data_IF_427259487919
#
_entry.id   IF_427259487919
#
_cell.length_a   1.000
_cell.length_b   1.000
_cell.length_c   1.000
_cell.angle_alpha   90.00
_cell.angle_beta   90.00
_cell.angle_gamma   90.00
#
_symmetry.space_group_name_H-M   'P 1'
#
loop_
_entity.id
_entity.type
_entity.pdbx_description
1 polymer ?
#
# COMPACT_ATOMS: atom_id res chain seq x y z
N UNK A 1 36.57 -12.43 -39.43
CA UNK A 1 36.60 -11.58 -39.64
C UNK A 1 35.71 -11.11 -38.13
N UNK A 2 36.03 -9.61 -38.08
CA UNK A 2 35.92 -8.88 -36.33
C UNK A 2 34.93 -7.93 -36.80
N UNK A 3 33.53 -7.92 -36.28
CA UNK A 3 33.25 -6.83 -36.18
C UNK A 3 32.34 -6.47 -34.92
N UNK A 4 32.83 -5.93 -34.08
CA UNK A 4 31.98 -5.17 -33.04
C UNK A 4 31.44 -4.08 -33.14
N UNK A 5 29.90 -3.73 -33.34
CA UNK A 5 29.78 -1.89 -33.13
C UNK A 5 29.05 -2.06 -31.89
N UNK A 6 28.96 -1.30 -30.34
CA UNK A 6 28.08 -0.67 -29.80
C UNK A 6 27.97 0.76 -30.21
N UNK A 7 26.67 1.43 -29.93
CA UNK A 7 26.35 2.83 -30.36
C UNK A 7 25.75 3.25 -29.09
N UNK A 8 26.08 3.94 -27.94
CA UNK A 8 25.86 5.12 -27.29
C UNK A 8 25.51 6.58 -27.71
N UNK A 9 23.98 6.85 -27.27
CA UNK A 9 23.98 8.63 -27.25
C UNK A 9 22.82 8.72 -25.92
N UNK A 10 22.75 9.57 -25.36
CA UNK A 10 22.86 10.71 -24.76
C UNK A 10 22.18 11.75 -24.84
N UNK A 11 21.31 12.00 -23.91
CA UNK A 11 20.21 13.10 -23.59
C UNK A 11 20.92 14.83 -23.99
N UNK A 12 19.39 15.24 -24.71
CA UNK A 12 18.93 16.66 -24.35
C UNK A 12 18.44 17.63 -23.65
N UNK A 13 18.78 18.56 -23.00
CA UNK A 13 17.60 19.31 -22.27
C UNK A 13 17.00 20.52 -22.80
N UNK A 14 15.59 20.85 -22.25
CA UNK A 14 14.95 21.86 -22.67
C UNK A 14 13.65 22.47 -21.85
N UNK A 15 13.84 22.75 -20.98
CA UNK A 15 12.71 23.87 -20.45
C UNK A 15 11.31 24.45 -20.64
N UNK A 16 10.38 23.98 -19.80
CA UNK A 16 9.62 25.58 -20.44
C UNK A 16 7.88 25.03 -19.98
N UNK A 17 7.71 24.18 -18.72
CA UNK A 17 6.11 24.49 -18.49
C UNK A 17 5.69 23.49 -17.65
N UNK A 18 5.76 24.57 -16.32
CA UNK A 18 5.75 23.81 -14.77
C UNK A 18 3.97 23.61 -14.57
N UNK A 19 4.38 22.19 -14.36
CA UNK A 19 2.91 21.09 -13.66
C UNK A 19 3.31 21.49 -12.47
N UNK A 20 1.97 22.11 -11.68
CA UNK A 20 1.87 22.27 -10.41
C UNK A 20 2.45 21.43 -9.56
N UNK A 21 3.15 21.59 -8.76
CA UNK A 21 3.38 21.53 -7.33
C UNK A 21 2.33 20.95 -6.28
N UNK A 22 2.05 19.61 -6.97
CA UNK A 22 1.32 18.57 -5.62
C UNK A 22 1.98 18.75 -4.45
N UNK A 23 1.66 19.42 -3.64
CA UNK A 23 2.43 19.91 -2.34
C UNK A 23 1.95 18.72 -1.27
N UNK A 24 2.11 17.84 -0.45
CA UNK A 24 2.34 16.95 0.64
C UNK A 24 2.23 15.54 0.26
N UNK A 25 2.83 14.97 -0.03
CA UNK A 25 2.87 13.60 -0.83
C UNK A 25 3.91 12.91 0.72
N UNK A 26 2.82 12.62 2.10
CA UNK A 26 3.19 11.99 3.00
C UNK A 26 4.32 11.12 2.29
N UNK A 27 5.25 10.57 2.48
CA UNK A 27 6.52 9.45 2.19
C UNK A 27 6.27 8.62 3.45
N UNK A 28 5.04 7.53 2.99
CA UNK A 28 4.82 6.56 3.57
C UNK A 28 6.13 5.68 3.00
N UNK A 29 6.94 5.22 4.13
CA UNK A 29 7.75 4.35 3.69
C UNK A 29 7.00 2.31 3.59
N UNK A 30 7.16 2.48 2.50
CA UNK A 30 6.55 1.29 1.59
C UNK A 30 7.14 0.13 2.05
N UNK A 31 8.47 0.03 2.14
CA UNK A 31 9.25 -1.13 2.89
C UNK A 31 8.49 -1.44 4.73
N UNK A 32 8.04 -0.52 4.98
CA UNK A 32 7.40 -0.76 6.32
C UNK A 32 5.85 -1.79 6.12
N UNK A 33 5.35 -1.90 5.11
CA UNK A 33 4.12 -2.10 4.42
C UNK A 33 4.48 -3.41 4.33
N UNK A 34 5.64 -3.98 3.02
CA UNK A 34 5.83 -4.69 2.55
C UNK A 34 6.39 -5.79 3.66
N UNK A 35 7.04 -5.53 4.83
CA UNK A 35 7.27 -6.19 5.84
C UNK A 35 6.26 -7.05 6.78
N UNK A 36 5.27 -6.31 6.59
CA UNK A 36 3.74 -6.57 7.21
C UNK A 36 3.56 -7.84 6.58
N UNK A 37 3.45 -7.66 5.39
CA UNK A 37 2.90 -8.66 4.25
C UNK A 37 3.68 -9.88 3.87
N UNK A 38 4.89 -9.80 4.22
CA UNK A 38 5.95 -10.66 4.31
C UNK A 38 5.82 -11.46 5.41
N UNK A 39 5.69 -10.86 6.78
CA UNK A 39 5.77 -11.47 7.90
C UNK A 39 4.14 -12.71 7.96
N UNK A 40 3.22 -12.37 6.84
CA UNK A 40 1.48 -13.02 6.78
C UNK A 40 2.14 -13.79 5.95
N UNK A 41 2.95 -13.98 4.57
CA UNK A 41 3.02 -15.20 3.62
C UNK A 41 3.63 -16.19 4.69
N UNK A 42 4.89 -15.45 4.92
CA UNK A 42 5.48 -16.39 6.26
C UNK A 42 4.95 -17.04 6.98
N UNK A 43 3.59 -16.90 7.55
CA UNK A 43 2.85 -18.07 8.19
C UNK A 43 3.46 -17.14 9.68
N UNK A 44 4.20 -16.18 10.11
CA UNK A 44 4.50 -15.36 11.62
C UNK A 44 3.77 -14.21 11.80
N UNK A 45 2.08 -14.84 12.37
CA UNK A 45 0.79 -14.14 12.76
C UNK A 45 0.63 -13.39 13.62
N UNK A 46 1.94 -13.81 14.83
CA UNK A 46 2.22 -13.07 15.43
C UNK A 46 3.18 -11.72 15.74
N UNK A 47 3.80 -11.89 14.74
CA UNK A 47 4.93 -10.54 14.59
C UNK A 47 4.19 -9.48 13.25
N UNK A 48 3.42 -10.07 12.27
CA UNK A 48 2.30 -9.50 11.73
C UNK A 48 1.46 -8.72 12.44
N UNK A 49 0.63 -9.38 13.57
CA UNK A 49 0.10 -8.48 14.50
C UNK A 49 0.74 -7.37 14.47
N UNK A 50 1.54 -7.55 15.34
CA UNK A 50 2.66 -6.02 16.24
C UNK A 50 3.44 -5.08 15.21
N UNK A 51 3.09 -6.02 13.81
CA UNK A 51 3.87 -4.69 12.96
C UNK A 51 2.21 -4.06 12.79
N UNK A 52 1.33 -4.81 12.36
CA UNK A 52 0.20 -3.98 11.90
C UNK A 52 -0.57 -3.43 12.76
N UNK A 53 -0.62 -3.35 14.37
CA UNK A 53 -0.62 -2.65 15.06
C UNK A 53 0.26 -1.37 15.08
N UNK A 54 1.71 -1.29 15.05
CA UNK A 54 2.31 -0.04 14.75
C UNK A 54 1.90 1.00 13.29
N UNK A 55 2.28 0.02 12.29
CA UNK A 55 1.57 0.83 11.38
C UNK A 55 -0.14 1.42 11.54
N UNK A 56 -1.01 1.03 12.54
CA UNK A 56 -2.02 1.54 11.88
C UNK A 56 -2.10 2.40 13.85
N UNK A 57 -0.94 2.49 14.55
CA UNK A 57 -1.18 3.71 15.45
C UNK A 57 -0.09 5.08 14.86
N UNK A 58 0.96 4.64 13.68
CA UNK A 58 1.51 5.63 12.74
C UNK A 58 0.38 6.28 11.99
N UNK A 59 0.05 5.30 11.25
CA UNK A 59 -0.69 5.73 9.88
C UNK A 59 -2.96 5.39 10.47
N UNK A 60 -3.73 5.72 11.02
CA UNK A 60 -4.73 5.84 11.60
C UNK A 60 -5.52 5.90 10.93
N UNK A 61 -5.34 6.31 9.95
CA UNK A 61 -6.61 6.10 8.72
C UNK A 61 -5.93 5.61 7.19
N UNK A 62 -4.24 5.04 7.54
CA UNK A 62 -4.06 4.06 6.15
C UNK A 62 -4.97 3.23 6.32
N UNK A 63 -5.61 3.19 4.75
CA UNK A 63 -6.59 1.93 4.14
C UNK A 63 -5.24 0.52 4.37
N UNK A 64 -3.87 0.59 3.93
CA UNK A 64 -3.36 -0.32 4.03
C UNK A 64 -2.72 -0.80 5.05
N UNK A 65 -2.44 0.12 6.39
CA UNK A 65 -2.93 -0.67 7.12
C UNK A 65 -3.76 -1.05 8.00
N UNK A 66 -4.79 -0.86 7.81
CA UNK A 66 -6.29 -1.54 7.85
C UNK A 66 -6.72 -3.02 7.22
N UNK A 67 -5.98 -2.85 6.14
CA UNK A 67 -6.25 -4.39 5.77
C UNK A 67 -5.35 -4.75 6.05
N UNK A 68 -3.45 -4.55 5.70
CA UNK A 68 -2.95 -5.23 6.76
C UNK A 68 -3.37 -6.33 8.00
N UNK A 69 -3.86 -5.43 9.30
CA UNK A 69 -4.21 -5.97 10.12
C UNK A 69 -5.68 -6.98 9.61
N UNK A 70 -6.53 -6.44 9.14
CA UNK A 70 -7.57 -7.72 8.46
C UNK A 70 -6.97 -8.97 7.75
N UNK A 71 -6.47 -8.95 7.10
CA UNK A 71 -5.37 -10.08 6.88
C UNK A 71 -4.97 -10.69 7.74
N UNK A 72 -4.09 -10.42 9.08
CA UNK A 72 -3.47 -11.13 10.40
C UNK A 72 -4.91 -11.93 10.86
N UNK A 73 -5.60 -10.70 11.10
CA UNK A 73 -7.49 -11.33 11.68
C UNK A 73 -7.85 -12.84 10.87
N UNK A 74 -7.77 -12.52 9.76
CA UNK A 74 -8.59 -13.43 8.76
C UNK A 74 -7.74 -14.52 9.03
N UNK A 75 -6.30 -14.68 8.78
CA UNK A 75 -5.64 -16.18 9.27
C UNK A 75 -5.40 -16.77 10.69
N UNK A 76 -5.71 -15.73 11.59
CA UNK A 76 -6.12 -16.20 12.90
C UNK A 76 -7.62 -16.75 12.95
N UNK A 77 -8.34 -16.64 11.96
CA UNK A 77 -9.37 -17.52 12.12
C UNK A 77 -10.54 -16.43 12.55
N UNK A 78 -10.14 -15.19 12.83
CA UNK A 78 -11.27 -13.82 13.10
C UNK A 78 -12.16 -13.45 12.30
N UNK A 79 -12.35 -14.50 11.52
CA UNK A 79 -13.53 -13.75 10.31
C UNK A 79 -14.33 -12.38 10.38
N UNK A 80 -15.26 -12.61 11.50
CA UNK A 80 -16.27 -11.56 11.61
C UNK A 80 -15.20 -10.25 12.05
N UNK A 81 -14.35 -10.55 12.78
CA UNK A 81 -13.57 -9.02 13.14
C UNK A 81 -12.71 -8.86 11.92
N UNK A 82 -11.94 -9.87 10.98
CA UNK A 82 -11.50 -9.01 9.76
C UNK A 82 -12.14 -7.93 8.78
N UNK A 83 -13.85 -8.99 8.24
CA UNK A 83 -14.91 -8.29 7.93
C UNK A 83 -15.29 -7.32 8.41
N UNK A 84 -15.49 -6.79 9.41
CA UNK A 84 -15.19 -5.61 10.48
C UNK A 84 -14.31 -4.25 10.02
N UNK A 85 -13.00 -4.62 9.60
CA UNK A 85 -12.05 -3.99 9.21
C UNK A 85 -12.38 -3.86 7.71
N UNK A 86 -12.61 -4.54 6.91
CA UNK A 86 -12.99 -4.75 5.78
C UNK A 86 -13.88 -3.53 5.18
N UNK A 87 -14.77 -4.15 5.60
CA UNK A 87 -15.67 -2.93 5.78
C UNK A 87 -15.95 -1.35 5.94
N UNK A 88 -14.63 -1.47 7.08
CA UNK A 88 -14.40 -0.24 7.25
C UNK A 88 -13.38 0.65 6.35
N UNK A 89 -12.61 -0.11 5.80
CA UNK A 89 -11.74 0.15 4.86
C UNK A 89 -12.23 0.61 3.58
N UNK A 90 -13.71 -0.33 3.38
CA UNK A 90 -14.42 0.28 1.90
C UNK A 90 -14.90 1.26 1.62
N UNK A 91 -15.56 1.31 3.51
CA UNK A 91 -16.37 2.89 3.36
C UNK A 91 -15.49 4.18 3.54
N UNK A 92 -14.46 4.15 4.18
CA UNK A 92 -13.17 5.20 4.26
C UNK A 92 -12.52 5.51 3.12
N UNK A 93 -12.27 4.39 2.42
CA UNK A 93 -11.59 4.81 0.72
C UNK A 93 -12.74 5.73 -0.27
N UNK A 94 -12.71 6.79 -0.53
CA UNK A 94 -13.48 7.56 -1.05
C UNK A 94 -13.78 6.71 -2.88
N UNK A 95 -12.95 6.49 -3.45
CA UNK A 95 -13.47 5.69 -4.45
C UNK A 95 -14.19 4.46 -4.52
N UNK A 96 -13.70 3.75 -3.24
CA UNK A 96 -14.49 2.36 -3.37
C UNK A 96 -16.01 2.57 -2.23
N UNK A 97 -16.24 3.53 -1.60
CA UNK A 97 -17.49 4.02 -1.28
C UNK A 97 -18.20 4.54 -2.05
N UNK A 98 -17.82 5.61 -2.87
CA UNK A 98 -18.72 5.81 -4.02
C UNK A 98 -19.04 4.71 -4.54
N UNK A 99 -18.07 3.79 -5.42
CA UNK A 99 -18.79 2.54 -5.98
C UNK A 99 -19.45 1.69 -5.45
N UNK A 100 -19.61 1.52 -4.26
CA UNK A 100 -20.39 1.08 -3.58
C UNK A 100 -21.76 1.07 -3.58
N UNK A 101 -21.82 2.66 -3.72
CA UNK A 101 -23.73 3.42 -3.91
C UNK A 101 -24.15 2.84 -4.84
N UNK A 102 -23.35 2.24 -6.09
CA UNK A 102 -23.48 1.87 -7.34
C UNK A 102 -24.42 0.73 -7.63
N UNK A 103 -23.68 -0.18 -6.35
CA UNK A 103 -24.20 -1.74 -6.92
C UNK A 103 -25.11 -2.35 -5.35
N UNK A 104 -25.26 -0.93 -4.97
CA UNK A 104 -26.55 -1.56 -4.10
C UNK A 104 -27.76 -1.08 -4.26
#
# INVERSE_FOLDING_TARGET
MRFWVAIFLTVTLGWGGSPARVEGTVQFSQEEFFQGYDLVQQWRLKEAEVKAQNLLEKFPQSGDAHFLHAQVEFFKGNYPFAWKILQRVAAEQGPVREFMQLVD
#
